data_IF_956043846923
#
_entry.id   IF_956043846923
#
_cell.length_a   1.000
_cell.length_b   1.000
_cell.length_c   1.000
_cell.angle_alpha   90.00
_cell.angle_beta   90.00
_cell.angle_gamma   90.00
#
_symmetry.space_group_name_H-M   'P 1'
#
loop_
_entity.id
_entity.type
_entity.pdbx_description
1 polymer ?
#
# COMPACT_ATOMS: atom_id res chain seq x y z
N UNK A 1 -5.42 -20.85 10.18
CA UNK A 1 -5.90 -19.45 10.38
C UNK A 1 -4.44 -18.40 10.54
N UNK A 2 -4.55 -18.87 12.75
CA UNK A 2 -3.24 -18.14 13.06
C UNK A 2 -2.60 -17.29 12.19
N UNK A 3 -1.30 -18.38 11.97
CA UNK A 3 -0.30 -17.65 11.45
C UNK A 3 -0.78 -16.99 9.81
N UNK A 4 -1.66 -17.40 9.08
CA UNK A 4 -1.80 -16.12 7.86
C UNK A 4 -2.43 -15.16 8.39
N UNK A 5 -3.59 -15.15 9.71
CA UNK A 5 -4.09 -13.64 10.00
C UNK A 5 -3.10 -12.57 10.44
N UNK A 6 -1.55 -13.52 11.09
CA UNK A 6 -0.59 -12.54 11.69
C UNK A 6 0.75 -12.39 10.25
N UNK A 7 0.69 -12.67 9.03
CA UNK A 7 1.33 -12.95 8.02
C UNK A 7 0.51 -11.10 7.50
N UNK A 8 -1.06 -11.36 7.36
CA UNK A 8 -1.48 -10.14 6.53
C UNK A 8 -1.09 -9.18 7.53
N UNK A 9 -1.63 -8.94 8.80
CA UNK A 9 -1.30 -7.74 9.76
C UNK A 9 0.00 -7.22 9.90
N UNK A 10 1.09 -8.41 9.93
CA UNK A 10 2.61 -7.54 9.11
C UNK A 10 2.56 -6.92 8.03
N UNK A 11 2.14 -7.27 6.92
CA UNK A 11 1.83 -6.57 5.65
C UNK A 11 1.18 -5.81 5.92
N UNK A 12 0.13 -5.52 6.11
CA UNK A 12 -0.70 -4.22 6.42
C UNK A 12 0.11 -3.10 7.04
N UNK A 13 0.72 -3.73 8.09
CA UNK A 13 1.81 -2.81 9.39
C UNK A 13 3.07 -2.23 8.73
N UNK A 14 3.33 -2.66 7.34
CA UNK A 14 4.59 -2.55 6.23
C UNK A 14 4.18 -1.54 5.12
N UNK A 15 2.98 -1.69 4.91
CA UNK A 15 2.54 -0.41 4.13
C UNK A 15 2.30 0.62 4.93
N UNK A 16 1.62 0.23 5.59
CA UNK A 16 0.70 1.61 6.57
C UNK A 16 2.32 2.57 6.74
N UNK A 17 3.25 1.88 6.98
CA UNK A 17 4.67 2.47 7.76
C UNK A 17 5.46 2.98 6.77
N UNK A 18 5.15 2.23 5.50
CA UNK A 18 5.25 3.02 3.92
C UNK A 18 4.88 4.34 3.61
N UNK A 19 3.64 4.01 3.61
CA UNK A 19 2.59 4.95 3.11
C UNK A 19 2.75 6.21 4.05
N UNK A 20 2.31 5.95 4.91
CA UNK A 20 3.18 7.23 6.30
C UNK A 20 4.37 8.12 6.08
N UNK A 21 5.68 7.61 5.93
CA UNK A 21 6.73 8.02 5.65
C UNK A 21 6.83 9.33 4.60
N UNK A 22 6.51 8.31 3.21
CA UNK A 22 6.13 9.26 2.14
C UNK A 22 5.49 10.82 2.68
N UNK A 23 3.86 10.52 3.29
CA UNK A 23 3.45 11.31 3.47
C UNK A 23 4.24 12.37 4.41
N UNK A 24 4.82 12.21 5.05
CA UNK A 24 5.85 13.09 6.38
C UNK A 24 6.78 13.36 5.60
N UNK A 25 7.23 12.79 4.72
CA UNK A 25 8.30 13.60 3.45
C UNK A 25 8.07 14.82 2.87
N UNK A 26 6.37 14.38 2.43
CA UNK A 26 5.47 15.41 1.84
C UNK A 26 5.59 16.53 2.44
N UNK A 27 5.33 16.51 3.48
CA UNK A 27 4.61 17.75 4.91
C UNK A 27 5.96 18.49 4.75
N UNK A 28 7.25 17.81 5.41
CA UNK A 28 8.23 18.41 5.45
C UNK A 28 9.52 19.17 4.18
N UNK A 29 8.85 19.03 3.06
CA UNK A 29 9.47 19.10 2.03
C UNK A 29 8.01 20.51 0.85
N UNK A 30 7.64 20.90 1.62
CA UNK A 30 6.58 21.87 0.98
C UNK A 30 7.08 22.72 -0.23
N UNK A 31 7.94 23.09 -0.93
CA UNK A 31 8.52 23.95 -1.83
C UNK A 31 9.06 22.80 -2.53
N UNK A 32 9.12 21.43 -2.83
CA UNK A 32 9.64 20.33 -3.61
C UNK A 32 8.77 19.37 -4.03
N UNK A 33 8.45 19.56 -5.36
CA UNK A 33 7.76 18.64 -5.84
C UNK A 33 8.37 17.20 -6.06
N UNK A 34 7.53 15.94 -5.22
CA UNK A 34 8.42 14.53 -5.04
C UNK A 34 7.79 13.79 -6.07
N UNK A 35 8.41 13.45 -7.05
CA UNK A 35 8.02 11.90 -7.51
C UNK A 35 8.50 11.15 -6.99
N UNK A 36 7.09 10.26 -6.41
CA UNK A 36 6.82 9.02 -6.24
C UNK A 36 6.15 7.63 -7.18
N UNK A 37 5.53 8.09 -8.33
CA UNK A 37 5.51 7.39 -9.26
C UNK A 37 6.67 5.92 -9.09
N UNK A 38 6.13 4.41 -9.03
CA UNK A 38 6.92 3.45 -9.40
C UNK A 38 7.63 3.16 -7.92
N UNK A 39 7.70 3.88 -6.93
CA UNK A 39 8.20 3.90 -5.51
C UNK A 39 7.11 2.45 -5.05
N UNK A 40 7.87 1.52 -4.48
CA UNK A 40 7.50 -0.06 -4.24
C UNK A 40 8.54 -0.26 -2.94
N UNK A 41 7.91 -1.43 -1.80
CA UNK A 41 8.79 -1.85 -1.01
C UNK A 41 9.74 -2.68 -1.39
N UNK A 42 9.39 -3.24 -2.38
CA UNK A 42 10.51 -4.20 -2.76
C UNK A 42 11.80 -3.64 -3.81
N UNK A 43 11.36 -2.34 -4.49
CA UNK A 43 12.66 -1.59 -5.09
C UNK A 43 13.30 -0.81 -3.95
N UNK A 44 14.71 -1.31 -4.78
CA UNK A 44 15.84 -0.25 -4.42
C UNK A 44 16.36 1.04 -5.17
N UNK A 45 16.95 1.87 -4.66
CA UNK A 45 18.04 2.59 -5.69
C UNK A 45 19.32 2.08 -5.75
N UNK A 46 19.23 1.48 -6.97
CA UNK A 46 21.11 1.04 -7.26
C UNK A 46 21.35 2.28 -8.85
N UNK A 47 22.58 3.32 -8.84
CA UNK A 47 22.85 4.41 -9.99
C UNK A 47 22.05 5.04 -9.98
N UNK A 48 21.15 5.60 -9.23
CA UNK A 48 19.91 6.66 -9.38
C UNK A 48 18.66 6.18 -10.00
N UNK A 49 18.39 5.25 -10.56
CA UNK A 49 17.37 4.08 -10.73
C UNK A 49 16.97 2.80 -9.78
N UNK A 50 15.53 3.29 -9.77
CA UNK A 50 14.54 2.35 -8.76
C UNK A 50 14.46 0.72 -9.85
N UNK A 51 15.39 -0.14 -8.97
CA UNK A 51 15.38 -1.58 -9.42
C UNK A 51 14.72 -2.14 -8.74
N UNK A 52 14.21 -3.48 -9.24
CA UNK A 52 13.94 -4.71 -8.12
C UNK A 52 15.13 -5.58 -8.49
N UNK A 53 15.62 -5.87 -7.10
CA UNK A 53 16.74 -6.74 -6.63
C UNK A 53 16.28 -8.10 -6.94
N UNK A 54 17.49 -8.72 -7.86
CA UNK A 54 16.89 -10.31 -8.03
C UNK A 54 16.43 -11.48 -7.07
N UNK A 55 16.67 -11.37 -5.79
CA UNK A 55 16.07 -11.91 -4.66
C UNK A 55 14.52 -11.37 -4.98
N UNK A 56 14.06 -10.65 -5.43
CA UNK A 56 12.69 -10.05 -5.25
C UNK A 56 11.86 -9.65 -6.66
N UNK A 57 12.53 -10.29 -7.76
CA UNK A 57 12.25 -10.56 -8.83
C UNK A 57 11.05 -11.25 -9.30
N UNK A 58 11.13 -12.18 -8.28
CA UNK A 58 9.93 -13.38 -8.46
C UNK A 58 8.27 -13.04 -7.25
N UNK A 59 8.94 -11.89 -6.80
CA UNK A 59 7.78 -11.68 -5.82
C UNK A 59 6.86 -10.31 -6.47
N UNK A 60 7.55 -9.50 -7.17
CA UNK A 60 6.94 -8.31 -7.95
C UNK A 60 5.83 -8.99 -8.63
N UNK A 61 5.87 -10.29 -9.25
CA UNK A 61 5.13 -11.02 -10.68
C UNK A 61 3.75 -11.11 -9.69
N UNK A 62 3.86 -11.23 -7.99
CA UNK A 62 2.54 -11.77 -7.44
C UNK A 62 2.08 -10.78 -6.62
N UNK A 63 2.98 -9.81 -6.18
CA UNK A 63 2.13 -8.49 -5.86
C UNK A 63 1.15 -7.32 -6.67
N UNK A 64 1.72 -7.08 -8.39
CA UNK A 64 1.27 -7.05 -9.36
C UNK A 64 -0.59 -7.78 -9.76
N UNK A 65 -0.53 -8.99 -9.34
CA UNK A 65 -1.34 -9.62 -9.47
C UNK A 65 -2.60 -9.54 -8.80
N UNK A 66 -1.93 -9.41 -7.29
CA UNK A 66 -3.09 -9.11 -6.09
C UNK A 66 -3.19 -7.62 -5.87
N UNK A 67 -2.97 -6.64 -6.50
CA UNK A 67 -3.34 -5.29 -6.37
C UNK A 67 -4.55 -5.28 -7.60
N UNK A 68 -5.38 -6.03 -7.99
CA UNK A 68 -6.08 -6.33 -8.87
C UNK A 68 -7.61 -7.33 -8.32
N UNK A 69 -7.39 -7.46 -7.25
CA UNK A 69 -8.60 -8.18 -6.16
C UNK A 69 -9.18 -7.12 -5.00
N UNK A 70 -9.17 -5.82 -5.16
CA UNK A 70 -9.48 -5.33 -4.29
C UNK A 70 -10.95 -4.46 -5.50
N UNK A 71 -11.18 -4.43 -5.99
CA UNK A 71 -12.06 -4.14 -6.93
C UNK A 71 -13.66 -4.82 -6.47
N UNK A 72 -14.24 -3.88 -5.72
CA UNK A 72 -15.61 -4.53 -5.36
C UNK A 72 -16.20 -4.95 -3.93
N UNK A 73 -16.01 -4.28 -3.19
CA UNK A 73 -17.21 -4.57 -1.92
C UNK A 73 -18.00 -3.17 -1.69
N UNK A 74 -19.10 -2.94 -2.54
CA UNK A 74 -20.10 -1.61 -2.22
C UNK A 74 -20.42 -1.37 -0.79
N UNK A 75 -20.40 -0.39 -0.77
CA UNK A 75 -20.47 0.38 0.76
C UNK A 75 -22.12 0.46 0.82
N UNK A 76 -22.83 -0.53 1.56
CA UNK A 76 -24.24 -0.93 1.70
C UNK A 76 -24.63 -0.26 3.46
N UNK A 77 -24.90 1.61 3.26
CA UNK A 77 -24.48 2.15 4.28
C UNK A 77 -26.93 2.36 4.21
N UNK A 78 -26.88 1.10 4.90
CA UNK A 78 -28.51 1.24 5.02
C UNK A 78 -28.94 2.05 6.47
N UNK A 79 -28.44 3.28 6.38
CA UNK A 79 -28.95 3.71 8.07
C UNK A 79 -30.73 4.06 7.43
N UNK A 80 -31.38 3.52 7.73
CA UNK A 80 -33.24 3.99 7.85
C UNK A 80 -33.29 3.40 9.70
N UNK A 81 -32.84 4.31 10.46
CA UNK A 81 -33.66 4.65 11.37
C UNK A 81 -34.96 5.69 11.47
N UNK A 82 -36.02 5.21 11.26
CA UNK A 82 -37.16 6.07 11.30
C UNK A 82 -37.64 5.48 12.62
N UNK A 83 -37.80 6.60 13.62
CA UNK A 83 -38.59 7.22 14.70
C UNK A 83 -40.00 8.22 14.23
N UNK A 84 -40.66 7.91 14.69
CA UNK A 84 -41.92 8.91 14.62
C UNK A 84 -43.20 7.74 13.98
N UNK A 85 -44.16 7.25 14.61
CA UNK A 85 -45.86 7.58 14.79
C UNK A 85 -46.31 6.11 15.56
#
# INVERSE_FOLDING_TARGET
EKIRALGQDVLDGVKYGFDNVVAQVKVLNPTVELNIEGLSMLKRVEDGQLIIPPEYAQVEDDEEEDEQEDGEKGQEVEGHGKSDS
#
